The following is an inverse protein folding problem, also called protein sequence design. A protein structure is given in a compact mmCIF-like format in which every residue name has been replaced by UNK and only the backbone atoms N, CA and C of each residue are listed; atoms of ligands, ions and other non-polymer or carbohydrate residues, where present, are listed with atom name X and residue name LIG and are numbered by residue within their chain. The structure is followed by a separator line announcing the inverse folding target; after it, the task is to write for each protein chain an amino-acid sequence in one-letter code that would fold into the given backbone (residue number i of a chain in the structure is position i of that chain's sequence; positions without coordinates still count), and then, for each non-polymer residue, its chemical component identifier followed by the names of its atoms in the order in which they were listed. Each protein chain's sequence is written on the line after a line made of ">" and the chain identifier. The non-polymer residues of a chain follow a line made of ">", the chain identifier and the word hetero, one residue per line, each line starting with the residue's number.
data_IF_402246817270
#
_entry.id   IF_402246817270
#
_cell.length_a   1.000
_cell.length_b   1.000
_cell.length_c   1.000
_cell.angle_alpha   90.00
_cell.angle_beta   90.00
_cell.angle_gamma   90.00
#
_symmetry.space_group_name_H-M   'P 1'
#
loop_
_entity.id
_entity.type
_entity.pdbx_description
1 polymer ?
#
# COMPACT_ATOMS: atom_id res chain seq x y z
N UNK A 1 8.96 12.74 -9.50
CA UNK A 1 7.83 14.05 -9.58
C UNK A 1 6.69 13.72 -8.26
N UNK A 2 7.59 13.05 -7.58
CA UNK A 2 6.81 13.15 -5.75
C UNK A 2 6.65 14.64 -4.95
N UNK A 3 6.10 15.39 -5.46
CA UNK A 3 6.64 16.87 -4.73
C UNK A 3 6.02 17.40 -3.08
N UNK A 4 4.79 16.16 -3.01
CA UNK A 4 4.33 15.99 -1.79
C UNK A 4 4.84 15.04 -0.53
N UNK A 5 6.18 14.22 -0.75
CA UNK A 5 6.44 13.45 -0.55
C UNK A 5 7.67 13.47 0.94
N UNK A 6 7.70 13.57 2.01
CA UNK A 6 8.49 14.03 2.68
C UNK A 6 8.60 13.50 4.28
N UNK A 7 10.39 13.40 4.74
CA UNK A 7 10.65 13.14 6.30
C UNK A 7 10.11 13.84 7.02
N UNK A 8 9.90 15.76 6.84
CA UNK A 8 9.86 16.35 7.42
C UNK A 8 9.22 17.64 6.22
N UNK A 9 7.33 17.45 6.76
CA UNK A 9 6.59 18.60 5.65
C UNK A 9 6.97 20.05 5.96
N UNK A 10 7.54 20.45 4.74
CA UNK A 10 7.49 22.02 4.51
C UNK A 10 6.61 22.82 5.32
N UNK A 11 6.89 23.95 6.23
CA UNK A 11 6.17 24.95 6.62
C UNK A 11 4.54 25.40 5.97
N UNK A 12 5.12 25.49 4.58
CA UNK A 12 3.97 26.13 3.89
C UNK A 12 2.92 25.10 3.26
N UNK A 13 3.11 23.69 3.33
CA UNK A 13 2.24 22.92 3.36
C UNK A 13 1.69 21.87 4.38
N UNK A 14 1.92 22.04 6.12
CA UNK A 14 1.43 21.63 7.01
C UNK A 14 -0.14 21.95 7.17
N UNK A 15 -0.63 22.76 6.18
CA UNK A 15 -1.79 22.79 6.67
C UNK A 15 -2.76 21.45 5.96
N UNK A 16 -1.90 20.85 4.71
CA UNK A 16 -2.43 20.10 4.18
C UNK A 16 -2.73 18.65 5.03
N UNK A 17 -1.37 18.95 5.98
CA UNK A 17 -1.51 17.31 7.01
C UNK A 17 -3.04 16.81 7.49
N UNK A 18 -2.59 15.59 7.49
CA UNK A 18 -4.08 15.29 8.24
C UNK A 18 -4.20 14.69 9.59
N UNK A 19 -5.19 15.11 10.37
CA UNK A 19 -5.80 14.81 11.49
C UNK A 19 -5.75 13.28 12.03
N UNK A 20 -4.75 12.96 12.98
CA UNK A 20 -5.17 11.72 13.48
C UNK A 20 -5.89 11.43 14.22
N UNK A 21 -6.89 10.27 14.07
CA UNK A 21 -7.88 9.96 15.20
C UNK A 21 -7.85 8.36 15.89
N UNK A 22 -8.55 8.42 16.62
CA UNK A 22 -8.32 7.18 17.62
C UNK A 22 -9.92 6.79 17.41
N UNK A 23 -10.51 5.45 17.82
CA UNK A 23 -11.56 5.23 17.90
C UNK A 23 -11.77 4.99 19.79
N UNK A 24 -12.86 5.19 20.29
CA UNK A 24 -12.71 5.21 21.59
C UNK A 24 -13.18 3.78 22.11
N UNK A 25 -13.72 2.96 21.43
CA UNK A 25 -13.72 1.53 21.64
C UNK A 25 -14.28 0.54 20.84
N UNK A 26 -14.53 -0.38 20.19
CA UNK A 26 -15.01 -0.99 19.26
C UNK A 26 -16.26 -0.78 18.84
N UNK A 27 -16.60 -0.29 17.70
CA UNK A 27 -17.81 0.11 17.20
C UNK A 27 -18.41 1.54 18.12
N UNK A 28 -17.45 1.94 18.26
CA UNK A 28 -17.71 3.81 18.76
C UNK A 28 -17.18 4.71 18.02
N UNK A 29 -17.58 6.21 18.10
CA UNK A 29 -17.15 7.31 17.41
C UNK A 29 -15.48 7.30 17.39
N UNK A 30 -15.34 8.22 16.57
CA UNK A 30 -13.54 8.15 16.09
C UNK A 30 -13.13 9.32 16.62
N UNK A 31 -12.73 9.89 17.76
CA UNK A 31 -12.03 10.74 18.02
C UNK A 31 -10.54 11.60 17.79
N UNK A 32 -10.54 12.78 17.71
CA UNK A 32 -9.20 13.72 17.15
C UNK A 32 -7.89 12.97 18.42
N UNK A 33 -7.46 12.27 18.30
CA UNK A 33 -6.08 11.45 19.13
C UNK A 33 -5.11 12.30 19.39
N UNK A 34 -4.37 13.23 18.57
CA UNK A 34 -3.33 13.93 19.21
C UNK A 34 -3.35 15.32 17.93
N UNK A 35 -2.32 16.18 18.51
CA UNK A 35 -1.77 17.27 17.33
C UNK A 35 -1.38 16.43 16.45
N UNK A 36 -1.31 17.33 15.14
CA UNK A 36 -1.00 16.91 13.89
C UNK A 36 0.83 17.10 14.08
N UNK A 37 1.39 16.08 13.53
CA UNK A 37 2.58 15.78 13.33
C UNK A 37 3.29 16.33 12.15
N UNK A 38 4.49 17.30 12.21
CA UNK A 38 5.06 17.68 11.16
C UNK A 38 6.33 16.49 9.91
N UNK A 39 6.73 15.90 11.56
CA UNK A 39 8.13 15.53 10.98
C UNK A 39 7.71 14.04 12.14
N UNK A 40 9.06 13.37 11.38
CA UNK A 40 9.76 11.83 12.26
C UNK A 40 10.41 12.11 12.93
N UNK A 41 10.86 13.66 12.88
CA UNK A 41 12.07 13.98 14.23
C UNK A 41 12.26 13.32 15.37
N UNK A 42 11.22 13.39 16.31
CA UNK A 42 11.19 12.56 17.57
C UNK A 42 11.34 10.96 17.49
N UNK A 43 11.19 10.82 16.56
CA UNK A 43 11.19 9.09 16.38
C UNK A 43 13.02 8.71 16.03
N UNK A 44 13.44 9.26 14.51
CA UNK A 44 14.22 8.92 14.38
C UNK A 44 15.89 9.89 14.58
N UNK A 45 15.37 11.25 14.95
CA UNK A 45 16.34 12.51 14.92
C UNK A 45 16.55 13.10 13.44
N UNK A 46 16.81 14.28 13.58
CA UNK A 46 16.97 14.71 12.45
C UNK A 46 17.90 14.51 11.34
N UNK A 47 18.82 13.62 11.53
CA UNK A 47 19.25 12.77 10.38
C UNK A 47 18.98 11.57 9.84
N UNK A 48 17.87 11.24 10.53
CA UNK A 48 18.24 9.31 10.25
C UNK A 48 16.69 9.28 9.00
N UNK A 49 16.92 9.26 7.78
CA UNK A 49 15.63 8.67 7.11
C UNK A 49 15.54 7.40 7.18
N UNK A 50 15.10 6.77 8.28
CA UNK A 50 14.45 5.53 8.42
C UNK A 50 13.90 4.62 7.07
N UNK A 51 14.24 3.52 6.90
CA UNK A 51 13.47 3.00 5.70
C UNK A 51 12.40 1.74 6.38
N UNK A 52 11.69 2.01 7.28
CA UNK A 52 10.85 1.43 8.08
C UNK A 52 9.43 2.21 8.23
N UNK A 53 9.91 3.35 8.22
CA UNK A 53 8.62 4.71 8.65
C UNK A 53 9.14 5.86 8.32
N UNK A 54 7.99 6.57 8.17
CA UNK A 54 8.13 8.05 8.67
C UNK A 54 8.20 9.23 7.52
N UNK A 55 7.55 8.56 6.04
CA UNK A 55 7.37 9.25 5.21
C UNK A 55 5.75 9.94 4.93
N UNK A 56 5.64 11.43 5.14
CA UNK A 56 4.34 12.05 4.55
C UNK A 56 4.11 12.20 3.36
N UNK A 57 3.08 11.64 2.81
CA UNK A 57 2.41 11.14 1.34
C UNK A 57 1.27 11.86 0.79
N UNK A 58 1.19 12.02 -0.33
CA UNK A 58 -0.73 12.08 -0.56
C UNK A 58 -0.76 10.51 -1.81
N UNK A 59 -2.30 10.54 -1.69
CA UNK A 59 -2.17 9.04 -2.52
C UNK A 59 -1.96 9.33 -3.85
N UNK A 60 -1.66 10.41 -5.10
CA UNK A 60 -0.99 10.82 -6.05
C UNK A 60 -0.03 10.67 -6.28
N UNK A 61 1.09 11.22 -5.66
CA UNK A 61 2.51 10.91 -5.25
C UNK A 61 2.58 9.82 -4.79
N UNK A 62 2.33 8.64 -3.77
CA UNK A 62 2.13 6.94 -3.73
C UNK A 62 1.70 6.28 -5.24
N UNK A 63 0.53 6.91 -6.23
CA UNK A 63 0.25 6.19 -7.49
C UNK A 63 1.77 6.56 -7.73
N UNK A 64 2.10 7.29 -8.42
CA UNK A 64 3.17 7.71 -9.13
C UNK A 64 4.61 6.54 -9.14
N UNK A 65 4.97 6.57 -7.53
CA UNK A 65 5.41 4.91 -7.22
C UNK A 65 4.80 3.67 -7.99
N UNK A 66 4.12 3.75 -7.40
CA UNK A 66 3.05 2.11 -7.87
C UNK A 66 3.20 1.96 -9.41
N UNK A 67 2.64 3.27 -10.30
CA UNK A 67 2.74 3.08 -11.06
C UNK A 67 4.26 3.25 -12.12
N UNK A 68 4.96 3.92 -11.59
CA UNK A 68 6.53 3.25 -11.65
C UNK A 68 6.70 2.12 -11.84
N UNK A 69 6.57 1.39 -10.66
CA UNK A 69 6.91 -0.12 -10.36
C UNK A 69 6.15 -0.75 -11.80
N UNK A 70 4.94 -0.52 -11.67
CA UNK A 70 3.95 -1.43 -12.65
C UNK A 70 4.46 -1.61 -13.78
N UNK A 71 4.96 0.25 -14.47
CA UNK A 71 5.72 0.16 -15.55
C UNK A 71 7.39 -0.81 -15.74
N UNK A 72 7.48 -1.05 -14.82
CA UNK A 72 8.65 -2.19 -14.79
C UNK A 72 9.99 -1.16 -14.40
N UNK A 73 9.85 -0.52 -13.44
CA UNK A 73 10.50 0.94 -13.19
C UNK A 73 11.03 2.28 -13.89
N UNK A 74 9.71 2.54 -14.63
CA UNK A 74 9.88 3.57 -15.30
C UNK A 74 8.67 5.00 -15.47
N UNK A 75 8.50 5.79 -15.43
CA UNK A 75 6.94 6.50 -15.33
C UNK A 75 7.56 8.23 -15.75
N UNK A 76 6.65 8.57 -16.63
CA UNK A 76 7.07 9.93 -17.61
C UNK A 76 8.73 9.82 -18.14
N UNK A 77 9.02 8.91 -18.88
CA UNK A 77 10.00 8.97 -19.56
C UNK A 77 11.49 9.03 -18.57
N UNK A 78 11.25 9.23 -17.27
CA UNK A 78 12.11 8.67 -16.33
C UNK A 78 12.40 7.32 -15.87
N UNK A 79 13.68 6.95 -16.16
CA UNK A 79 13.51 5.38 -15.50
C UNK A 79 14.61 5.60 -14.53
N UNK A 80 13.84 5.22 -13.12
CA UNK A 80 14.54 5.16 -11.60
C UNK A 80 15.17 3.60 -11.64
N UNK A 81 14.88 2.49 -12.20
CA UNK A 81 14.73 0.98 -11.89
C UNK A 81 14.95 0.40 -13.14
N UNK A 82 15.69 -0.81 -13.60
CA UNK A 82 15.77 -1.79 -14.39
C UNK A 82 14.31 -2.37 -14.29
N UNK A 83 13.58 -3.28 -15.42
CA UNK A 83 12.77 -4.15 -15.25
C UNK A 83 13.28 -5.42 -14.51
N UNK A 84 14.00 -6.10 -14.54
CA UNK A 84 14.94 -6.79 -13.47
C UNK A 84 15.13 -6.85 -12.34
N UNK A 85 15.35 -5.34 -12.03
CA UNK A 85 15.42 -4.92 -10.35
C UNK A 85 14.11 -4.72 -9.56
N UNK A 86 13.06 -4.47 -10.79
CA UNK A 86 11.63 -4.11 -10.10
C UNK A 86 11.19 -5.83 -9.96
N UNK A 87 11.09 -6.86 -10.87
CA UNK A 87 10.79 -8.56 -10.92
C UNK A 87 11.93 -8.81 -9.59
N UNK A 88 12.87 -8.12 -9.08
CA UNK A 88 13.61 -9.03 -7.88
C UNK A 88 12.66 -8.25 -6.91
N UNK A 89 12.71 -7.07 -6.44
CA UNK A 89 11.35 -6.61 -5.66
C UNK A 89 10.24 -7.22 -5.09
N UNK A 90 9.63 -7.75 -6.38
CA UNK A 90 8.72 -8.48 -6.56
C UNK A 90 8.46 -10.17 -6.07
N UNK A 91 9.44 -10.11 -6.22
CA UNK A 91 10.03 -11.92 -5.79
C UNK A 91 9.54 -12.28 -4.53
N UNK A 92 9.22 -13.58 -4.15
CA UNK A 92 9.46 -14.35 -2.96
C UNK A 92 10.74 -14.09 -2.48
N UNK A 93 11.21 -13.95 -1.49
CA UNK A 93 12.49 -13.60 -0.23
C UNK A 93 12.07 -14.63 0.74
N UNK A 94 10.96 -14.31 1.22
CA UNK A 94 11.15 -15.20 2.59
C UNK A 94 10.91 -16.83 2.25
N UNK A 95 10.90 -17.69 1.61
CA UNK A 95 10.85 -18.85 1.15
C UNK A 95 9.55 -18.98 1.28
N UNK A 96 8.81 -20.21 2.09
CA UNK A 96 7.50 -21.02 2.19
C UNK A 96 6.44 -20.32 3.65
N UNK A 97 7.26 -19.66 4.29
CA UNK A 97 6.77 -19.37 5.48
C UNK A 97 5.59 -17.89 5.15
N UNK A 98 4.56 -18.00 5.84
CA UNK A 98 2.95 -16.95 5.65
C UNK A 98 4.06 -15.43 6.29
N UNK A 99 3.66 -14.22 5.92
CA UNK A 99 4.20 -13.28 6.43
C UNK A 99 3.17 -12.48 7.83
N UNK A 100 3.39 -12.96 8.98
CA UNK A 100 2.40 -12.48 10.01
C UNK A 100 2.05 -11.12 9.81
N UNK A 101 2.24 -9.79 9.56
CA UNK A 101 1.60 -8.82 9.48
C UNK A 101 0.67 -8.48 8.60
N UNK A 102 0.98 -9.43 7.16
CA UNK A 102 -0.05 -9.86 6.12
C UNK A 102 -1.48 -10.96 6.45
N UNK A 103 -0.62 -12.08 7.02
CA UNK A 103 -1.82 -13.43 7.13
C UNK A 103 -1.15 -14.05 6.26
N UNK A 104 -1.56 -15.64 6.16
CA UNK A 104 -2.19 -16.42 5.37
C UNK A 104 -2.13 -16.03 3.77
N UNK A 105 -1.27 -16.69 3.20
CA UNK A 105 -1.25 -16.40 1.38
C UNK A 105 -0.15 -15.70 1.14
N UNK A 106 0.62 -14.61 1.97
CA UNK A 106 1.17 -14.06 1.40
C UNK A 106 2.48 -14.19 1.99
N UNK A 107 4.25 -14.00 1.03
CA UNK A 107 4.84 -14.05 1.16
C UNK A 107 5.87 -12.52 1.21
N UNK A 108 6.94 -12.49 1.82
CA UNK A 108 7.98 -11.08 1.74
C UNK A 108 8.95 -10.96 0.49
N UNK A 109 8.48 -9.80 -0.02
CA UNK A 109 9.63 -9.06 -1.16
C UNK A 109 10.65 -8.80 -0.65
N UNK A 110 11.36 -7.55 -1.45
CA UNK A 110 12.06 -6.36 -0.90
C UNK A 110 11.10 -4.77 -0.52
N UNK A 111 10.35 -4.82 0.22
CA UNK A 111 9.75 -3.87 0.69
C UNK A 111 8.46 -4.52 0.79
N UNK A 112 7.76 -5.28 0.16
CA UNK A 112 6.43 -5.62 -0.24
C UNK A 112 5.88 -6.84 0.47
N UNK A 113 4.64 -6.95 0.44
CA UNK A 113 4.16 -7.87 0.82
C UNK A 113 3.62 -8.83 -0.45
N UNK A 114 3.67 -9.68 -0.77
CA UNK A 114 3.59 -10.64 -1.94
C UNK A 114 2.54 -11.64 -1.96
N UNK A 115 1.63 -11.34 -2.83
CA UNK A 115 0.34 -12.30 -3.05
C UNK A 115 0.59 -14.02 -3.32
N UNK A 116 1.05 -15.01 -2.88
CA UNK A 116 1.35 -15.96 -3.71
C UNK A 116 -0.07 -17.06 -3.36
N UNK A 117 -1.27 -17.35 -2.66
CA UNK A 117 -2.25 -18.16 -2.71
C UNK A 117 -3.37 -16.99 -2.30
N UNK A 118 -4.30 -16.72 -3.09
CA UNK A 118 -5.14 -15.59 -3.11
C UNK A 118 -6.47 -16.83 -1.76
N UNK A 119 -6.56 -17.78 -2.56
CA UNK A 119 -7.29 -18.67 -2.32
C UNK A 119 -7.47 -18.63 -0.10
N UNK A 120 -5.86 -19.14 0.12
CA UNK A 120 -5.49 -19.36 1.31
C UNK A 120 -5.40 -17.48 2.53
N UNK A 121 -4.87 -16.75 1.56
CA UNK A 121 -5.38 -14.93 1.42
C UNK A 121 -7.01 -14.67 2.32
N UNK A 122 -7.81 -15.34 1.11
CA UNK A 122 -8.64 -15.12 1.07
C UNK A 122 -9.53 -13.19 0.61
N UNK A 123 -8.20 -13.10 -0.49
CA UNK A 123 -8.04 -11.90 -1.22
C UNK A 123 -8.04 -11.89 -2.59
N UNK A 124 -9.17 -11.19 -3.23
CA UNK A 124 -9.88 -10.98 -4.14
C UNK A 124 -8.95 -11.13 -5.15
N UNK A 125 -7.53 -10.05 -5.01
CA UNK A 125 -6.26 -10.01 -5.96
C UNK A 125 -5.77 -10.62 -6.57
N UNK A 126 -4.81 -10.97 -7.58
CA UNK A 126 -4.28 -12.22 -8.39
C UNK A 126 -3.45 -11.95 -7.59
N UNK A 127 -2.38 -13.37 -7.74
CA UNK A 127 -1.12 -14.22 -7.42
C UNK A 127 -0.23 -13.58 -7.76
N UNK A 128 0.26 -12.92 -7.39
CA UNK A 128 1.56 -11.62 -7.98
C UNK A 128 1.91 -9.92 -7.74
N UNK A 129 0.09 -10.01 -6.63
CA UNK A 129 0.01 -8.73 -6.12
C UNK A 129 0.71 -8.16 -5.27
N UNK A 130 0.91 -7.18 -5.21
CA UNK A 130 1.81 -6.57 -4.30
C UNK A 130 1.78 -5.50 -3.57
N UNK A 131 1.51 -5.49 -2.02
CA UNK A 131 1.09 -4.87 -1.29
C UNK A 131 2.02 -4.55 0.08
N UNK A 132 1.97 -3.17 0.82
CA UNK A 132 1.99 -3.03 2.13
C UNK A 132 0.69 -1.83 2.87
N UNK A 133 1.22 -1.78 4.01
CA UNK A 133 -0.01 -0.72 4.68
C UNK A 133 0.91 -0.09 5.99
N UNK A 134 0.64 1.07 6.16
CA UNK A 134 0.74 1.85 7.29
C UNK A 134 0.14 1.50 8.67
N UNK A 135 0.76 2.16 9.74
CA UNK A 135 0.48 1.91 11.25
C UNK A 135 -1.04 2.77 11.82
N UNK A 136 -0.99 3.39 11.01
CA UNK A 136 -2.41 4.38 10.69
C UNK A 136 -3.79 4.41 10.01
N UNK A 137 -3.42 3.09 9.33
CA UNK A 137 -4.65 2.81 8.07
C UNK A 137 -4.62 3.22 6.64
N UNK A 138 -3.31 2.94 6.43
CA UNK A 138 -2.88 3.38 5.28
C UNK A 138 -2.61 1.82 4.29
N UNK A 139 -3.23 2.24 3.19
CA UNK A 139 -3.02 0.88 2.25
C UNK A 139 -2.50 1.24 1.24
N UNK A 140 -1.56 0.13 0.58
CA UNK A 140 -1.87 0.25 -1.39
C UNK A 140 -1.64 -1.43 -1.27
N UNK A 141 -2.37 -1.49 -2.86
CA UNK A 141 -1.75 -2.90 -3.74
C UNK A 141 -1.32 -2.50 -5.03
N UNK A 142 -0.74 -3.01 -5.92
CA UNK A 142 -0.57 -3.27 -7.10
C UNK A 142 -1.09 -5.02 -7.47
N UNK A 143 -1.93 -4.93 -8.64
CA UNK A 143 -2.43 -5.97 -8.97
C UNK A 143 -1.47 -5.75 -10.75
N UNK A 144 -0.46 -6.56 -11.26
CA UNK A 144 0.61 -6.61 -12.26
C UNK A 144 -0.47 -7.21 -13.37
N UNK A 145 -1.46 -7.99 -12.95
CA UNK A 145 -1.96 -8.96 -14.26
C UNK A 145 -3.48 -7.90 -14.72
N UNK A 146 -3.90 -7.42 -13.78
CA UNK A 146 -5.34 -6.30 -14.14
C UNK A 146 -4.66 -5.14 -13.90
N UNK A 147 -3.64 -4.54 -13.87
CA UNK A 147 -2.89 -3.18 -14.31
C UNK A 147 -3.42 -2.40 -13.28
N UNK A 148 -3.95 -2.43 -12.35
CA UNK A 148 -4.70 -1.84 -11.19
C UNK A 148 -3.81 -1.80 -10.03
N UNK A 149 -3.63 -0.18 -9.44
CA UNK A 149 -2.78 0.11 -8.19
C UNK A 149 -4.57 0.76 -7.53
N UNK A 150 -4.18 -0.30 -6.25
CA UNK A 150 -5.53 0.88 -5.50
C UNK A 150 -4.43 1.01 -4.29
N UNK A 151 -5.09 2.57 -3.91
CA UNK A 151 -4.40 3.41 -2.55
C UNK A 151 -5.64 4.22 -1.91
N UNK A 152 -5.65 3.68 -0.67
CA UNK A 152 -6.06 4.46 0.78
C UNK A 152 -5.37 4.92 1.69
N UNK A 153 -5.69 6.42 2.12
CA UNK A 153 -4.74 6.95 2.65
C UNK A 153 -6.22 7.06 3.85
N UNK A 154 -5.35 6.89 5.28
CA UNK A 154 -6.50 7.21 6.01
C UNK A 154 -5.32 7.29 7.68
N UNK A 155 -5.51 7.75 8.04
CA UNK A 155 -4.94 8.17 9.47
C UNK A 155 -5.72 8.23 10.67
N UNK A 156 -6.02 6.65 11.03
CA UNK A 156 -6.67 6.50 12.24
C UNK A 156 -5.64 5.50 13.26
N UNK A 157 -5.52 5.32 14.24
CA UNK A 157 -5.03 3.96 15.11
C UNK A 157 -5.74 3.48 15.60
N UNK A 158 -5.17 2.29 16.20
CA UNK A 158 -5.91 1.01 16.33
C UNK A 158 -6.89 0.79 16.15
N UNK A 159 -6.91 0.51 14.61
CA UNK A 159 -7.87 0.44 13.80
C UNK A 159 -8.04 -1.23 13.09
N UNK A 160 -7.55 -2.13 14.21
CA UNK A 160 -7.35 -3.80 13.79
C UNK A 160 -8.61 -4.12 14.01
N UNK A 161 -9.94 -3.21 14.68
CA UNK A 161 -11.36 -3.68 14.42
C UNK A 161 -11.94 -3.65 13.08
N UNK A 162 -11.45 -2.51 12.22
CA UNK A 162 -11.92 -1.99 11.10
C UNK A 162 -11.96 -2.83 9.87
N UNK A 163 -12.72 -3.22 9.31
CA UNK A 163 -12.47 -4.25 8.33
C UNK A 163 -12.18 -3.18 6.80
N UNK A 164 -12.27 -1.69 6.99
CA UNK A 164 -12.15 -0.74 6.08
C UNK A 164 -11.19 -1.25 4.68
N UNK A 165 -9.93 -1.78 4.97
CA UNK A 165 -8.61 -2.09 4.09
C UNK A 165 -9.23 -3.46 3.36
N UNK A 166 -9.97 -4.68 3.67
CA UNK A 166 -10.46 -5.50 3.28
C UNK A 166 -12.06 -5.39 2.47
N UNK A 167 -12.58 -4.07 2.98
CA UNK A 167 -13.92 -3.56 2.51
C UNK A 167 -13.15 -2.58 1.03
N UNK A 168 -12.54 -2.22 1.07
CA UNK A 168 -11.95 -0.92 0.04
C UNK A 168 -11.56 -2.35 -1.35
N UNK A 169 -10.34 -2.86 -1.09
CA UNK A 169 -9.70 -3.97 -1.84
C UNK A 169 -11.29 -4.61 -2.79
N UNK A 170 -11.67 -4.89 -1.85
CA UNK A 170 -12.99 -6.24 -2.57
C UNK A 170 -13.99 -5.70 -3.19
N UNK A 171 -14.23 -4.03 -2.81
CA UNK A 171 -15.05 -2.92 -3.57
C UNK A 171 -14.58 -2.75 -4.73
N UNK A 172 -12.99 -2.08 -4.57
CA UNK A 172 -12.21 -1.80 -6.07
C UNK A 172 -11.84 -3.12 -7.01
N UNK A 173 -12.13 -4.17 -6.94
CA UNK A 173 -11.94 -5.31 -7.56
C UNK A 173 -12.96 -5.73 -7.80
N UNK A 174 -14.44 -5.81 -7.24
CA UNK A 174 -15.67 -5.40 -8.09
C UNK A 174 -15.99 -4.42 -9.18
N UNK A 175 -14.99 -3.88 -9.18
CA UNK A 175 -15.38 -2.76 -10.39
C UNK A 175 -15.02 -3.42 -11.58
N UNK A 176 -13.79 -3.93 -11.40
CA UNK A 176 -13.41 -4.94 -12.83
C UNK A 176 -15.00 -5.73 -13.42
N UNK A 177 -15.16 -5.95 -14.71
CA UNK A 177 -15.93 -6.32 -15.46
C UNK A 177 -15.33 -7.13 -16.54
N UNK A 178 -14.35 -6.93 -17.18
CA UNK A 178 -13.49 -7.25 -17.95
C UNK A 178 -12.35 -7.58 -17.51
N UNK A 179 -12.11 -9.25 -16.64
CA UNK A 179 -10.86 -8.97 -16.23
C UNK A 179 -9.45 -9.67 -16.84
N UNK A 180 -8.09 -9.65 -16.68
CA UNK A 180 -7.09 -9.98 -17.50
C UNK A 180 -7.21 -11.76 -17.12
N UNK A 181 -7.42 -11.34 -15.97
CA UNK A 181 -7.39 -13.11 -15.06
C UNK A 181 -8.54 -13.70 -15.80
N UNK A 182 -7.75 -15.49 -16.39
CA UNK A 182 -8.61 -16.18 -16.78
C UNK A 182 -9.43 -16.50 -15.38
N UNK A 183 -11.07 -16.78 -15.48
CA UNK A 183 -11.84 -17.46 -14.50
C UNK A 183 -11.85 -19.08 -14.94
N UNK A 184 -11.56 -19.51 -13.99
CA UNK A 184 -11.76 -21.23 -13.93
C UNK A 184 -12.97 -21.83 -14.69
N UNK A 185 -13.19 -21.95 -15.18
CA UNK A 185 -13.91 -22.84 -16.20
C UNK A 185 -14.86 -21.98 -17.52
N UNK A 186 -14.49 -20.69 -17.42
CA UNK A 186 -14.93 -19.93 -18.49
C UNK A 186 -14.09 -19.60 -19.57
N UNK A 187 -14.59 -19.17 -20.27
CA UNK A 187 -13.53 -18.76 -21.40
C UNK A 187 -13.56 -17.38 -21.32
N UNK A 188 -12.44 -16.99 -21.66
CA UNK A 188 -12.16 -15.57 -21.83
C UNK A 188 -12.73 -14.60 -23.28
N UNK A 189 -13.96 -13.73 -22.55
CA UNK A 189 -14.61 -14.09 -24.10
C UNK A 189 -13.94 -12.94 -24.99
N UNK A 190 -13.97 -13.09 -25.87
CA UNK A 190 -12.83 -12.64 -26.99
C UNK A 190 -13.68 -11.15 -27.22
#
# INVERSE_FOLDING_TARGET
>A
GMEDTFYAVPEEKRDRVASVYSPTGPGQTIELSRTKEYSNTPFFGENYYGGVAGLFSTASDYWRFSQMLLNGGELDGVRLLSPKTVSLMISNHSGDGDVYVRGPGYNFGLGFGILSDAGKARDPLTPGSYTWGGAWGTIFWTDPVEEMTGIMMTQITSYSHLTVRQDFGVTAMQSIIDANTPILGYPVLD
#
